data_IF_330641446421
#
_entry.id   IF_330641446421
#
_cell.length_a   1.000
_cell.length_b   1.000
_cell.length_c   1.000
_cell.angle_alpha   90.00
_cell.angle_beta   90.00
_cell.angle_gamma   90.00
#
_symmetry.space_group_name_H-M   'P 1'
#
loop_
_entity.id
_entity.type
_entity.pdbx_description
1 polymer ?
#
# COMPACT_ATOMS: atom_id res chain seq x y z
N UNK A 1 -63.75 19.10 5.75
CA UNK A 1 -62.62 18.66 5.38
C UNK A 1 -61.31 19.38 5.22
N UNK A 2 -61.57 20.88 5.34
CA UNK A 2 -60.27 21.89 5.63
C UNK A 2 -59.43 21.20 6.48
N UNK A 3 -59.99 21.24 7.89
CA UNK A 3 -59.28 21.15 8.96
C UNK A 3 -58.40 19.57 8.83
N UNK A 4 -58.84 19.08 8.60
CA UNK A 4 -58.26 17.37 7.99
C UNK A 4 -56.75 17.46 7.40
N UNK A 5 -57.04 18.38 5.50
CA UNK A 5 -56.04 18.97 5.24
C UNK A 5 -54.86 19.45 6.12
N UNK A 6 -55.08 20.58 6.60
CA UNK A 6 -54.20 21.33 7.21
C UNK A 6 -53.54 20.58 8.13
N UNK A 7 -53.61 19.27 8.60
CA UNK A 7 -53.08 18.74 9.83
C UNK A 7 -52.32 17.12 8.51
N UNK A 8 -53.00 16.79 7.79
CA UNK A 8 -52.46 15.89 7.28
C UNK A 8 -51.28 16.22 6.30
N UNK A 9 -50.94 17.08 5.89
CA UNK A 9 -50.42 17.81 5.59
C UNK A 9 -48.55 18.22 5.82
N UNK A 10 -48.31 18.74 6.86
CA UNK A 10 -47.32 18.99 7.52
C UNK A 10 -47.29 17.34 8.35
N UNK A 11 -47.84 16.21 9.25
CA UNK A 11 -47.53 14.85 9.21
C UNK A 11 -46.75 14.78 7.89
N UNK A 12 -47.39 14.73 7.16
CA UNK A 12 -47.03 14.10 5.65
C UNK A 12 -45.20 14.47 5.48
N UNK A 13 -45.33 15.52 5.89
CA UNK A 13 -43.92 16.42 5.64
C UNK A 13 -42.86 15.97 6.55
N UNK A 14 -43.24 15.45 7.67
CA UNK A 14 -42.25 15.41 8.76
C UNK A 14 -42.18 13.46 8.11
N UNK A 15 -42.83 13.04 8.35
CA UNK A 15 -42.79 11.63 7.96
C UNK A 15 -41.51 11.23 6.37
N UNK A 16 -41.65 12.57 5.80
CA UNK A 16 -41.10 12.23 4.41
C UNK A 16 -39.59 12.63 4.86
N UNK A 17 -39.37 13.95 5.61
CA UNK A 17 -38.25 14.71 6.32
C UNK A 17 -37.08 13.59 6.84
N UNK A 18 -38.46 13.06 7.76
CA UNK A 18 -37.76 11.49 9.03
C UNK A 18 -36.97 10.55 7.76
N UNK A 19 -38.15 10.04 6.65
CA UNK A 19 -38.09 8.74 5.64
C UNK A 19 -36.20 9.21 5.03
N UNK A 20 -36.11 10.07 4.67
CA UNK A 20 -34.70 11.03 4.20
C UNK A 20 -33.80 11.15 5.38
N UNK A 21 -34.26 11.85 6.03
CA UNK A 21 -33.15 11.28 7.03
C UNK A 21 -32.43 10.32 7.41
N UNK A 22 -33.22 8.94 7.72
CA UNK A 22 -33.21 7.63 7.62
C UNK A 22 -32.44 7.10 6.34
N UNK A 23 -33.17 7.54 5.41
CA UNK A 23 -32.27 7.14 3.79
C UNK A 23 -30.65 7.55 3.69
N UNK A 24 -31.00 8.76 4.32
CA UNK A 24 -29.43 9.47 3.88
C UNK A 24 -28.51 9.11 4.99
N UNK A 25 -28.78 8.63 6.55
CA UNK A 25 -28.22 7.93 7.51
C UNK A 25 -27.62 6.43 7.20
N UNK A 26 -28.57 5.74 6.26
CA UNK A 26 -28.39 4.36 5.62
C UNK A 26 -27.26 4.45 4.76
N UNK A 27 -27.00 5.42 3.88
CA UNK A 27 -26.40 5.33 3.17
C UNK A 27 -25.14 6.02 3.85
N UNK A 28 -24.97 6.66 4.31
CA UNK A 28 -23.52 6.88 4.93
C UNK A 28 -22.95 6.12 5.72
N UNK A 29 -24.07 5.31 6.23
CA UNK A 29 -23.51 4.02 6.73
C UNK A 29 -23.40 2.86 6.03
N UNK A 30 -23.52 2.95 5.01
CA UNK A 30 -23.12 2.19 3.79
C UNK A 30 -21.67 2.09 3.09
N UNK A 31 -21.53 3.75 2.80
CA UNK A 31 -20.02 4.13 2.36
C UNK A 31 -19.06 3.51 3.03
N UNK A 32 -19.06 3.93 4.50
CA UNK A 32 -17.95 3.32 5.80
C UNK A 32 -17.87 2.19 5.31
N UNK A 33 -18.13 0.68 4.41
CA UNK A 33 -17.92 -0.39 4.13
C UNK A 33 -17.86 -0.37 2.34
N UNK A 34 -17.73 0.48 1.74
CA UNK A 34 -17.63 0.52 0.81
C UNK A 34 -16.34 0.53 0.41
N UNK A 35 -15.68 0.04 -1.08
CA UNK A 35 -13.61 0.08 -1.37
C UNK A 35 -13.69 1.67 -1.38
N UNK A 36 -12.45 1.56 -0.51
CA UNK A 36 -12.20 3.13 -0.43
C UNK A 36 -11.45 3.54 -2.61
N UNK A 37 -10.98 2.90 -3.41
CA UNK A 37 -10.88 3.17 -4.72
C UNK A 37 -11.74 2.34 -5.39
N UNK A 38 -11.64 2.89 -7.03
CA UNK A 38 -12.90 1.92 -7.50
C UNK A 38 -12.33 0.91 -8.86
N UNK A 39 -10.70 1.56 -8.90
CA UNK A 39 -9.49 0.52 -9.34
C UNK A 39 -8.23 0.91 -8.32
N UNK A 40 -8.01 -0.21 -8.23
CA UNK A 40 -6.54 -0.38 -6.96
C UNK A 40 -6.02 -2.01 -7.84
N UNK A 41 -4.49 -1.86 -7.84
CA UNK A 41 -3.82 -3.13 -7.87
C UNK A 41 -3.96 -4.25 -6.37
N UNK A 42 -4.19 -5.62 -6.99
CA UNK A 42 -4.30 -6.42 -5.87
C UNK A 42 -2.40 -6.62 -5.51
N UNK A 43 -2.39 -6.60 -3.92
CA UNK A 43 -1.74 -6.52 -3.46
C UNK A 43 -1.31 -8.02 -2.19
N UNK A 44 -0.38 -8.42 -1.49
CA UNK A 44 -0.07 -9.48 -0.37
C UNK A 44 0.11 -8.39 0.72
N UNK A 45 -1.03 -8.84 1.43
CA UNK A 45 -1.19 -8.36 3.00
C UNK A 45 -0.48 -9.65 3.80
N UNK A 46 0.44 -8.91 4.85
CA UNK A 46 1.26 -10.49 5.46
C UNK A 46 0.67 -10.18 6.95
N UNK A 47 -0.01 -11.22 7.92
CA UNK A 47 0.10 -11.08 9.15
C UNK A 47 0.56 -12.08 10.27
N UNK A 48 1.87 -11.34 11.09
CA UNK A 48 3.24 -12.02 11.13
C UNK A 48 2.81 -12.49 12.71
N UNK A 49 3.39 -13.48 13.23
CA UNK A 49 3.15 -14.04 14.40
C UNK A 49 2.42 -13.42 15.89
N UNK A 50 3.76 -12.05 15.75
CA UNK A 50 3.13 -11.37 16.82
C UNK A 50 1.78 -10.17 16.46
N UNK A 51 1.47 -9.70 15.44
CA UNK A 51 0.50 -8.86 15.27
C UNK A 51 -0.30 -9.17 16.13
N UNK A 52 -1.08 -8.14 16.35
CA UNK A 52 -2.26 -7.80 17.06
C UNK A 52 -3.60 -7.72 15.90
N UNK A 53 -5.28 -8.02 16.44
CA UNK A 53 -5.89 -7.17 15.63
C UNK A 53 -5.82 -5.82 15.28
N UNK A 54 -5.16 -5.09 16.52
CA UNK A 54 -5.15 -3.51 16.24
C UNK A 54 -4.36 -3.26 15.15
N UNK A 55 -3.35 -4.18 15.22
CA UNK A 55 -2.12 -4.22 14.31
C UNK A 55 -2.79 -4.35 12.76
N UNK A 56 -3.73 -5.12 12.74
CA UNK A 56 -4.48 -5.95 11.49
C UNK A 56 -5.26 -4.47 10.99
N UNK A 57 -5.90 -4.32 11.91
CA UNK A 57 -7.04 -3.36 11.46
C UNK A 57 -6.75 -1.81 11.23
N UNK A 58 -5.23 -1.39 12.09
CA UNK A 58 -4.99 -0.33 11.86
C UNK A 58 -4.17 -0.01 10.63
N UNK A 59 -3.23 -1.10 10.18
CA UNK A 59 -2.63 -0.88 9.30
C UNK A 59 -3.76 -0.83 7.93
N UNK A 60 -4.75 -1.64 7.84
CA UNK A 60 -5.09 -1.88 6.40
C UNK A 60 -5.77 -0.49 6.71
N UNK A 61 -6.69 0.20 7.29
CA UNK A 61 -6.93 1.42 7.67
C UNK A 61 -5.76 2.71 6.74
N UNK A 62 -4.55 2.31 7.68
CA UNK A 62 -4.15 3.48 7.52
C UNK A 62 -3.15 3.62 6.19
N UNK A 63 -3.03 2.50 5.39
CA UNK A 63 -2.47 2.58 4.41
C UNK A 63 -4.07 1.84 2.59
N UNK A 64 -4.89 2.64 4.02
CA UNK A 64 -5.92 2.79 2.96
C UNK A 64 -6.62 1.91 2.12
N UNK A 65 -7.12 0.80 2.86
CA UNK A 65 -7.70 -0.61 2.25
C UNK A 65 -9.22 -0.32 2.55
N UNK A 66 -9.46 0.10 3.74
CA UNK A 66 -11.02 0.11 4.18
C UNK A 66 -11.28 1.95 4.46
N UNK A 67 -11.97 2.37 4.39
CA UNK A 67 -12.48 3.81 4.67
C UNK A 67 -12.59 3.97 6.31
N UNK A 68 -13.00 3.54 7.33
CA UNK A 68 -13.25 3.40 8.88
C UNK A 68 -12.89 1.79 9.43
N UNK A 69 -11.70 2.25 10.08
CA UNK A 69 -11.57 0.78 11.08
C UNK A 69 -12.72 0.52 12.03
N UNK A 70 -13.80 0.81 12.08
CA UNK A 70 -14.45 0.34 13.20
C UNK A 70 -15.57 -0.36 12.06
N UNK A 71 -15.92 -0.15 11.21
CA UNK A 71 -16.90 -0.56 9.64
C UNK A 71 -15.70 -1.83 10.02
N UNK A 72 -14.57 -1.62 9.32
CA UNK A 72 -13.41 -3.26 9.41
C UNK A 72 -13.75 -4.31 10.51
N UNK A 73 -13.64 -3.68 11.87
CA UNK A 73 -14.39 -4.61 12.57
C UNK A 73 -15.34 -5.31 12.92
N UNK A 74 -16.29 -4.50 12.64
CA UNK A 74 -17.93 -4.53 12.63
C UNK A 74 -18.01 -6.02 11.48
N UNK A 75 -17.59 -5.48 10.39
CA UNK A 75 -17.24 -6.73 9.20
C UNK A 75 -17.17 -8.33 9.58
N UNK A 76 -15.45 -7.88 10.01
CA UNK A 76 -15.00 -9.30 10.99
C UNK A 76 -15.84 -10.39 12.31
N UNK A 77 -16.43 -9.35 13.09
CA UNK A 77 -17.53 -9.85 13.97
C UNK A 77 -18.31 -10.87 12.84
N UNK A 78 -19.02 -10.39 11.78
CA UNK A 78 -20.22 -10.35 11.29
C UNK A 78 -20.34 -11.63 9.87
N UNK A 79 -18.56 -11.30 9.43
CA UNK A 79 -18.98 -12.12 8.02
C UNK A 79 -18.58 -13.39 8.78
N UNK A 80 -19.05 -14.71 7.96
CA UNK A 80 -18.68 -16.05 8.20
C UNK A 80 -17.44 -16.60 8.31
N UNK A 81 -16.57 -16.79 9.49
CA UNK A 81 -15.73 -17.51 9.23
C UNK A 81 -15.74 -19.10 9.01
N UNK A 82 -15.11 -19.88 7.82
CA UNK A 82 -15.81 -21.46 7.50
C UNK A 82 -14.41 -22.08 7.58
N UNK A 83 -12.93 -21.27 8.34
CA UNK A 83 -12.04 -21.82 8.17
C UNK A 83 -11.46 -21.45 10.02
N UNK A 84 -11.83 -21.72 11.00
CA UNK A 84 -11.45 -21.52 12.25
C UNK A 84 -10.10 -21.91 12.38
N UNK A 85 -9.55 -20.79 12.73
CA UNK A 85 -8.06 -20.36 12.85
C UNK A 85 -7.33 -21.01 13.53
N UNK A 86 -6.22 -21.56 13.30
CA UNK A 86 -4.81 -22.36 13.95
C UNK A 86 -4.47 -21.87 15.23
N UNK A 87 -3.54 -22.68 16.21
CA UNK A 87 -3.44 -22.27 17.42
C UNK A 87 -2.09 -20.64 17.04
N UNK A 88 -2.27 -19.90 17.82
CA UNK A 88 -2.09 -18.03 17.34
C UNK A 88 -2.82 -17.12 16.37
N UNK A 89 -3.55 -17.91 16.03
CA UNK A 89 -4.71 -17.09 15.49
C UNK A 89 -5.28 -16.02 15.81
N UNK A 90 -5.34 -14.63 15.62
CA UNK A 90 -5.80 -13.50 16.23
C UNK A 90 -7.72 -13.85 16.39
N UNK A 91 -7.99 -13.60 17.62
CA UNK A 91 -9.93 -13.69 17.80
C UNK A 91 -10.06 -12.87 17.54
N UNK A 92 -11.40 -12.22 17.07
CA UNK A 92 -12.53 -11.47 16.97
C UNK A 92 -14.07 -12.13 16.98
N UNK A 93 -14.83 -11.85 18.32
CA UNK A 93 -15.84 -12.20 18.28
C UNK A 93 -15.54 -14.37 18.37
N UNK A 94 -16.43 -14.52 17.41
CA UNK A 94 -16.85 -16.08 17.23
C UNK A 94 -15.38 -16.36 16.00
N UNK A 95 -15.13 -15.33 15.19
CA UNK A 95 -13.99 -15.55 14.59
C UNK A 95 -12.79 -15.37 14.41
N UNK A 96 -11.92 -15.83 12.98
CA UNK A 96 -10.27 -15.53 13.88
C UNK A 96 -9.50 -15.45 12.42
N UNK A 97 -8.51 -14.56 12.43
CA UNK A 97 -7.78 -14.38 11.26
C UNK A 97 -6.47 -15.03 11.92
N UNK A 98 -5.80 -15.77 10.80
CA UNK A 98 -4.68 -16.46 10.83
C UNK A 98 -3.16 -15.91 10.92
N UNK A 99 -2.69 -16.06 12.05
CA UNK A 99 -1.17 -15.23 11.46
C UNK A 99 0.17 -16.49 10.82
N UNK A 100 0.86 -15.89 10.57
CA UNK A 100 2.02 -16.45 9.70
C UNK A 100 1.43 -16.34 8.27
N UNK A 101 0.51 -15.69 7.64
CA UNK A 101 -0.67 -16.22 6.89
C UNK A 101 -0.22 -14.48 5.82
N UNK A 102 -0.58 -15.20 4.53
CA UNK A 102 -0.28 -14.12 3.30
C UNK A 102 -2.07 -13.92 2.89
N UNK A 103 -2.49 -12.22 2.77
CA UNK A 103 -3.82 -12.62 2.09
C UNK A 103 -3.67 -11.90 0.84
N UNK A 104 -4.67 -11.92 -0.67
CA UNK A 104 -4.69 -11.21 -1.73
C UNK A 104 -5.93 -10.12 -1.31
N UNK A 105 -5.32 -8.89 -1.41
CA UNK A 105 -6.10 -7.46 -1.01
C UNK A 105 -5.95 -6.83 -1.93
N UNK A 106 -7.14 -5.77 -2.27
CA UNK A 106 -7.11 -4.78 -3.00
C UNK A 106 -7.92 -3.45 -2.53
N UNK A 107 -7.56 -2.45 -2.76
CA UNK A 107 -8.38 -0.99 -2.23
C UNK A 107 -9.63 -0.54 -3.19
N UNK A 108 -9.89 -1.56 -4.03
CA UNK A 108 -10.72 -2.04 -4.58
C UNK A 108 -11.94 -3.03 -4.15
N UNK A 109 -11.88 -3.22 -2.96
CA UNK A 109 -12.25 -4.32 -2.16
C UNK A 109 -13.32 -3.67 -1.25
N UNK A 110 -14.17 -3.73 -1.39
CA UNK A 110 -15.12 -3.50 0.19
C UNK A 110 -14.37 -3.94 1.60
N UNK A 111 -15.23 -3.42 2.84
CA UNK A 111 -14.52 -4.16 4.30
C UNK A 111 -14.81 -5.48 4.05
N UNK A 112 -16.33 -5.63 3.45
CA UNK A 112 -16.72 -7.21 3.73
C UNK A 112 -15.90 -8.14 2.67
N UNK A 113 -15.61 -7.91 1.86
CA UNK A 113 -14.68 -8.51 1.13
C UNK A 113 -13.11 -8.98 1.34
N UNK A 114 -12.96 -7.52 1.84
CA UNK A 114 -11.21 -7.90 2.71
C UNK A 114 -11.39 -8.66 3.49
N UNK A 115 -13.17 -8.42 4.34
CA UNK A 115 -13.11 -9.52 5.79
C UNK A 115 -13.17 -10.80 5.29
N UNK A 116 -13.71 -11.21 4.11
CA UNK A 116 -13.97 -12.66 3.69
C UNK A 116 -12.69 -13.18 3.85
N UNK A 117 -12.21 -12.59 3.17
CA UNK A 117 -10.51 -13.05 2.80
C UNK A 117 -9.74 -13.23 3.84
N UNK A 118 -9.59 -12.12 4.40
CA UNK A 118 -8.86 -12.64 5.97
C UNK A 118 -9.46 -13.71 6.79
N UNK A 119 -10.80 -13.98 6.57
CA UNK A 119 -11.27 -15.15 7.34
C UNK A 119 -10.77 -16.53 6.75
N UNK A 120 -10.90 -16.41 6.00
CA UNK A 120 -11.28 -17.76 4.69
C UNK A 120 -10.16 -17.96 3.73
N UNK A 121 -9.29 -17.21 3.39
CA UNK A 121 -8.29 -16.88 2.06
C UNK A 121 -7.32 -17.10 2.06
N UNK A 122 -6.81 -17.20 3.49
CA UNK A 122 -5.33 -17.13 3.73
C UNK A 122 -4.63 -18.14 3.26
N UNK A 123 -2.96 -17.45 2.65
CA UNK A 123 -1.92 -18.64 2.45
C UNK A 123 -0.80 -18.74 3.65
N UNK A 124 -0.29 -19.75 3.64
CA UNK A 124 0.93 -19.72 4.37
C UNK A 124 2.27 -18.78 4.18
N UNK A 125 2.35 -17.83 5.21
CA UNK A 125 3.19 -16.63 5.04
C UNK A 125 4.96 -17.36 4.84
N UNK A 126 5.00 -18.50 4.34
CA UNK A 126 6.65 -18.35 4.51
C UNK A 126 7.35 -17.51 5.20
N UNK A 127 7.85 -17.77 6.71
CA UNK A 127 9.01 -16.91 7.15
C UNK A 127 10.10 -17.47 6.72
N UNK A 128 10.13 -17.99 5.34
CA UNK A 128 11.49 -17.99 5.06
C UNK A 128 12.15 -16.62 4.75
N UNK A 129 13.08 -16.52 5.90
CA UNK A 129 13.81 -15.02 5.55
C UNK A 129 15.39 -15.60 6.33
N UNK A 130 16.19 -16.17 5.85
CA UNK A 130 17.22 -16.69 6.41
C UNK A 130 18.33 -15.81 5.84
N UNK A 131 17.76 -14.69 4.87
CA UNK A 131 18.17 -13.34 4.83
C UNK A 131 17.75 -12.18 4.71
N UNK A 132 16.47 -12.11 5.56
CA UNK A 132 16.08 -10.78 6.30
C UNK A 132 14.93 -10.48 5.74
N UNK A 133 13.99 -10.61 6.48
CA UNK A 133 12.42 -10.28 6.22
C UNK A 133 12.47 -8.54 5.99
N UNK A 134 12.06 -7.80 5.07
CA UNK A 134 11.97 -6.29 5.42
C UNK A 134 10.65 -6.14 6.44
N UNK A 135 11.36 -5.97 7.57
CA UNK A 135 10.24 -6.13 9.10
C UNK A 135 9.38 -4.78 9.51
N UNK A 136 9.23 -4.00 8.43
CA UNK A 136 8.61 -2.80 8.65
C UNK A 136 7.00 -3.09 7.56
N UNK A 137 7.25 -3.72 6.67
CA UNK A 137 6.30 -3.35 5.50
C UNK A 137 5.22 -4.90 5.29
N UNK A 138 4.14 -4.70 6.06
CA UNK A 138 3.08 -6.21 5.60
C UNK A 138 3.22 -5.91 4.44
N UNK A 139 3.05 -4.98 3.36
CA UNK A 139 2.59 -4.99 2.31
C UNK A 139 3.70 -5.46 0.92
N UNK A 140 3.54 -6.21 0.41
CA UNK A 140 3.91 -6.57 -0.95
C UNK A 140 3.14 -6.14 -2.53
N UNK A 141 3.69 -5.57 -3.04
CA UNK A 141 4.62 -4.53 -3.18
C UNK A 141 4.34 -3.55 -2.03
N UNK A 142 5.78 -2.74 -1.69
CA UNK A 142 5.52 -2.02 -0.51
C UNK A 142 4.65 -0.88 -0.44
N UNK A 143 3.90 -0.20 0.34
CA UNK A 143 3.00 0.56 0.14
C UNK A 143 2.90 2.01 0.76
N UNK A 144 2.88 3.19 0.03
CA UNK A 144 2.80 4.16 1.33
C UNK A 144 1.24 4.54 2.19
N UNK A 145 1.76 5.45 3.06
CA UNK A 145 0.18 5.62 3.67
C UNK A 145 -0.81 6.59 2.79
N UNK A 146 -1.93 6.21 2.84
CA UNK A 146 -2.93 6.63 1.77
C UNK A 146 -3.01 5.50 0.68
N UNK A 147 -1.89 4.74 0.51
CA UNK A 147 -1.88 3.70 -0.27
C UNK A 147 -1.51 3.36 -1.74
N UNK A 148 -1.03 4.44 -1.94
CA UNK A 148 -0.05 4.70 -3.63
C UNK A 148 0.98 3.50 -3.39
N UNK A 149 1.54 2.66 -4.51
CA UNK A 149 2.21 1.66 -4.53
C UNK A 149 3.69 2.49 -4.00
N UNK A 150 4.43 2.39 -3.27
CA UNK A 150 5.69 3.01 -3.44
C UNK A 150 6.15 3.13 -4.25
N UNK A 151 7.43 3.85 -4.90
CA UNK A 151 8.21 3.56 -6.60
C UNK A 151 9.39 2.73 -6.01
N UNK A 152 9.57 1.54 -6.95
CA UNK A 152 11.03 0.96 -6.49
C UNK A 152 12.13 1.89 -6.39
N UNK A 153 13.02 1.09 -5.61
CA UNK A 153 14.12 1.87 -5.51
C UNK A 153 14.15 2.38 -6.90
N UNK A 154 15.00 1.52 -8.11
CA UNK A 154 15.12 2.21 -9.25
C UNK A 154 14.34 3.27 -9.53
N UNK A 155 12.90 3.31 -9.55
CA UNK A 155 12.07 4.46 -10.28
C UNK A 155 12.98 5.56 -9.14
N UNK A 156 12.78 5.23 -8.08
CA UNK A 156 13.39 6.49 -6.81
C UNK A 156 14.62 6.94 -7.42
N UNK A 157 15.54 6.64 -7.97
CA UNK A 157 17.28 6.66 -8.22
C UNK A 157 17.25 7.12 -9.56
N UNK A 158 16.00 6.85 -10.55
CA UNK A 158 15.74 7.42 -11.81
C UNK A 158 15.41 8.91 -11.73
N UNK A 159 14.40 9.21 -10.80
CA UNK A 159 13.90 10.83 -10.50
C UNK A 159 15.04 11.18 -10.02
N UNK A 160 15.71 10.58 -8.84
CA UNK A 160 16.67 11.44 -8.27
C UNK A 160 17.64 12.12 -9.29
N UNK A 161 17.84 11.36 -10.12
CA UNK A 161 19.31 11.45 -11.12
C UNK A 161 18.72 12.06 -12.26
N UNK A 162 16.99 12.59 -12.31
CA UNK A 162 16.81 13.36 -13.25
C UNK A 162 17.05 14.50 -14.46
N UNK A 163 17.79 14.95 -13.42
CA UNK A 163 18.02 16.36 -13.59
C UNK A 163 20.09 16.20 -14.51
N UNK A 164 20.32 15.52 -14.21
CA UNK A 164 21.57 14.91 -14.73
C UNK A 164 21.76 15.02 -16.10
N UNK A 165 22.71 15.78 -16.36
CA UNK A 165 22.72 16.44 -17.88
C UNK A 165 24.16 16.16 -18.22
N UNK A 166 25.19 15.83 -17.01
CA UNK A 166 26.69 16.59 -17.94
C UNK A 166 27.15 15.16 -16.71
N UNK A 167 28.85 15.44 -17.25
CA UNK A 167 29.22 14.27 -16.01
C UNK A 167 29.88 14.88 -14.96
N UNK A 168 29.98 16.62 -14.98
CA UNK A 168 29.86 17.05 -13.56
C UNK A 168 29.04 17.23 -12.81
N UNK A 169 27.64 16.90 -13.06
CA UNK A 169 25.98 16.81 -12.89
C UNK A 169 26.17 15.71 -12.03
N UNK A 170 26.77 14.40 -12.94
CA UNK A 170 26.84 12.84 -11.69
C UNK A 170 27.37 12.85 -11.17
N UNK A 171 28.52 13.57 -11.08
CA UNK A 171 29.62 13.59 -9.76
C UNK A 171 29.30 14.38 -8.47
N UNK A 172 28.48 15.80 -9.17
CA UNK A 172 27.65 16.62 -7.90
C UNK A 172 26.59 15.56 -7.38
N UNK A 173 25.85 14.90 -7.72
CA UNK A 173 24.40 14.03 -7.72
C UNK A 173 24.88 12.47 -6.67
N UNK A 174 25.86 12.46 -6.90
CA UNK A 174 26.42 10.55 -6.09
C UNK A 174 27.11 11.24 -4.63
N UNK A 175 27.34 12.51 -4.56
CA UNK A 175 27.81 12.76 -3.38
C UNK A 175 28.19 11.89 -2.37
N UNK A 176 27.53 11.56 -0.94
CA UNK A 176 28.10 10.56 -0.22
C UNK A 176 26.95 9.36 -0.23
N UNK A 177 26.10 8.91 -1.80
CA UNK A 177 24.92 8.47 -1.84
C UNK A 177 25.94 6.54 -2.23
N UNK A 178 26.99 6.55 -2.11
CA UNK A 178 27.85 5.37 -2.61
C UNK A 178 28.10 4.96 -4.35
N UNK A 179 27.60 6.03 -4.81
CA UNK A 179 28.15 6.28 -6.25
C UNK A 179 29.71 6.16 -6.42
N UNK A 180 30.26 6.02 -7.71
CA UNK A 180 31.56 6.49 -7.70
C UNK A 180 32.22 6.63 -8.79
N UNK A 181 33.14 7.33 -9.13
CA UNK A 181 33.85 7.92 -10.33
C UNK A 181 35.06 7.70 -10.32
N UNK A 182 35.68 7.16 -11.52
CA UNK A 182 36.72 6.99 -12.16
C UNK A 182 37.92 7.95 -11.88
N UNK A 183 39.03 8.21 -11.21
CA UNK A 183 39.83 8.84 -10.80
C UNK A 183 40.09 9.78 -12.00
N UNK A 184 41.04 10.89 -12.10
CA UNK A 184 42.09 11.36 -13.08
C UNK A 184 42.91 10.60 -13.32
N UNK A 185 43.52 9.79 -12.10
CA UNK A 185 44.88 8.97 -12.16
C UNK A 185 44.75 8.13 -13.33
N UNK A 186 43.68 7.38 -12.88
CA UNK A 186 43.52 6.17 -13.98
C UNK A 186 43.02 6.48 -15.53
N UNK A 187 42.17 7.82 -15.59
CA UNK A 187 42.13 7.98 -17.04
C UNK A 187 43.94 8.35 -17.81
N UNK A 188 44.22 9.01 -16.72
CA UNK A 188 45.86 9.33 -17.49
C UNK A 188 46.89 8.01 -18.12
N UNK A 189 46.69 6.75 -17.01
CA UNK A 189 47.59 6.09 -16.75
C UNK A 189 47.09 4.99 -18.14
N UNK A 190 45.08 5.23 -18.33
CA UNK A 190 44.54 4.03 -19.10
C UNK A 190 44.25 4.68 -20.52
N UNK A 191 44.19 5.60 -20.79
CA UNK A 191 43.29 6.67 -21.54
C UNK A 191 42.05 5.87 -21.71
N UNK A 192 41.44 5.45 -21.28
CA UNK A 192 39.82 5.15 -20.67
C UNK A 192 39.00 6.27 -20.12
N UNK A 193 38.25 6.83 -20.81
CA UNK A 193 37.56 8.32 -20.43
C UNK A 193 36.77 7.30 -19.12
N UNK A 194 36.71 9.18 -18.23
CA UNK A 194 36.03 8.75 -17.10
C UNK A 194 34.82 8.49 -17.11
N UNK A 195 34.23 7.73 -16.15
CA UNK A 195 32.96 7.16 -16.05
C UNK A 195 32.27 7.47 -14.45
N UNK A 196 31.58 7.99 -14.25
CA UNK A 196 30.34 8.38 -12.98
C UNK A 196 29.26 7.10 -13.03
N UNK A 197 29.55 6.54 -12.03
CA UNK A 197 28.97 5.40 -11.89
C UNK A 197 27.48 5.72 -10.99
N UNK A 198 26.36 5.68 -10.78
CA UNK A 198 25.44 5.65 -10.03
C UNK A 198 24.67 4.70 -9.13
N UNK A 199 24.62 4.68 -8.42
CA UNK A 199 23.99 3.33 -7.44
C UNK A 199 23.00 2.52 -7.94
N UNK A 200 21.94 2.95 -8.81
CA UNK A 200 21.17 2.71 -9.73
C UNK A 200 21.50 1.85 -11.24
N UNK A 201 23.02 1.84 -11.36
CA UNK A 201 23.83 0.98 -12.23
C UNK A 201 23.79 1.42 -13.05
N UNK A 202 23.52 2.90 -13.81
CA UNK A 202 23.49 3.72 -14.72
C UNK A 202 24.93 4.26 -14.96
N UNK A 203 25.44 5.20 -15.97
CA UNK A 203 26.91 5.17 -16.05
C UNK A 203 26.68 6.90 -16.47
N UNK A 204 27.37 7.74 -16.18
CA UNK A 204 27.56 8.68 -16.93
C UNK A 204 29.36 8.98 -17.49
N UNK A 205 29.40 8.91 -18.52
CA UNK A 205 31.29 9.15 -19.28
C UNK A 205 31.36 10.26 -19.70
N UNK A 206 32.41 10.50 -19.24
CA UNK A 206 32.67 12.20 -19.51
C UNK A 206 33.20 11.91 -21.08
N UNK A 207 32.58 13.45 -21.73
CA UNK A 207 32.68 14.24 -22.93
C UNK A 207 31.61 13.35 -24.36
N UNK A 208 30.49 12.34 -23.33
CA UNK A 208 29.51 11.86 -24.02
C UNK A 208 27.97 11.98 -23.33
N UNK A 209 27.17 12.63 -24.30
CA UNK A 209 25.61 12.90 -23.77
C UNK A 209 25.13 11.51 -23.14
N UNK A 210 24.26 12.28 -22.35
CA UNK A 210 23.22 11.17 -21.70
C UNK A 210 23.93 9.41 -20.44
N UNK A 211 22.57 9.38 -20.07
CA UNK A 211 23.19 7.68 -19.65
C UNK A 211 23.33 6.84 -20.37
N UNK A 212 24.24 5.78 -19.87
CA UNK A 212 24.57 4.39 -20.11
C UNK A 212 23.84 3.12 -19.05
N UNK A 213 23.47 2.33 -19.43
CA UNK A 213 23.11 1.15 -18.58
C UNK A 213 23.31 0.38 -18.90
N UNK A 214 24.66 0.41 -19.47
CA UNK A 214 25.52 -0.85 -19.91
C UNK A 214 26.76 -0.15 -19.11
N UNK A 215 28.23 -1.06 -18.18
CA UNK A 215 29.32 -0.76 -18.17
C UNK A 215 30.02 -1.02 -19.36
N UNK A 216 30.93 0.27 -19.65
CA UNK A 216 31.22 -0.14 -20.93
C UNK A 216 32.71 -0.55 -21.23
N UNK A 217 33.38 -1.11 -19.69
CA UNK A 217 34.32 -1.76 -19.32
C UNK A 217 34.04 -2.82 -18.14
N UNK A 218 34.54 -3.44 -18.37
CA UNK A 218 34.55 -5.17 -17.32
C UNK A 218 35.32 -4.58 -15.58
#
# INVERSE_FOLDING_TARGET
MKNKVRIIVPVLLVVLLSALGAFYWFKLSQDRFAAPRKDAPTVQFRVAKENTLMAVTGNLHYYGFVKDEEALKYALQHTKDNTPGKEGAIKIGNNTIDTETAYTISQAMSAWEITRILLNEGTPSVSDCDHGCPSSNPFTPEILPGGDIAPTWQERMRAKYSWVKTFDDCVAAIGHDGGQVTSEENFKQTGHPRVCNTTDGRYFVQGKEGWSDTPLYP
#
